data_IF_999889321933
#
_entry.id   IF_999889321933
#
_cell.length_a   1.000
_cell.length_b   1.000
_cell.length_c   1.000
_cell.angle_alpha   90.00
_cell.angle_beta   90.00
_cell.angle_gamma   90.00
#
_symmetry.space_group_name_H-M   'P 1'
#
loop_
_entity.id
_entity.type
_entity.pdbx_description
1 polymer ?
#
# COMPACT_ATOMS: atom_id res chain seq x y z
N UNK A 1 22.85 28.08 -10.99
CA UNK A 1 22.73 27.12 -10.46
C UNK A 1 21.48 26.33 -10.19
N UNK A 2 20.49 25.52 -10.80
CA UNK A 2 19.68 24.75 -10.72
C UNK A 2 19.22 24.56 -8.97
N UNK A 3 18.73 25.00 -8.21
CA UNK A 3 18.25 24.15 -6.73
C UNK A 3 18.29 23.14 -6.77
N UNK A 4 18.57 22.07 -6.25
CA UNK A 4 18.90 20.76 -6.01
C UNK A 4 17.19 20.33 -5.90
N UNK A 5 16.51 20.28 -6.69
CA UNK A 5 15.03 19.55 -6.53
C UNK A 5 15.01 18.50 -5.42
N UNK A 6 14.81 18.68 -4.17
CA UNK A 6 14.75 17.94 -3.38
C UNK A 6 14.37 16.36 -3.85
N UNK A 7 14.37 15.37 -2.88
CA UNK A 7 13.63 13.69 -3.21
C UNK A 7 12.54 14.20 -3.25
N UNK A 8 11.43 13.25 -3.92
CA UNK A 8 9.96 13.47 -4.34
C UNK A 8 9.65 11.95 -3.97
N UNK A 9 8.60 11.81 -3.63
CA UNK A 9 7.31 10.54 -3.29
C UNK A 9 6.24 10.84 -3.33
N UNK A 10 5.73 10.30 -4.73
CA UNK A 10 3.75 10.23 -4.64
C UNK A 10 3.14 9.26 -4.22
N UNK A 11 2.41 9.41 -3.25
CA UNK A 11 1.42 8.22 -2.04
C UNK A 11 0.12 8.29 -3.15
N UNK A 12 -0.31 7.47 -3.27
CA UNK A 12 -1.71 6.93 -3.81
C UNK A 12 -2.58 6.57 -2.33
N UNK A 13 -3.50 6.43 -2.05
CA UNK A 13 -4.54 6.54 -0.77
C UNK A 13 -3.43 7.57 0.13
N UNK A 14 -3.45 8.52 -0.19
CA UNK A 14 -2.78 9.33 0.43
C UNK A 14 -3.79 10.52 1.60
N UNK A 15 -4.76 10.26 1.20
CA UNK A 15 -5.81 11.37 2.38
C UNK A 15 -5.88 10.24 3.66
N UNK A 16 -5.61 9.37 4.10
CA UNK A 16 -5.85 8.85 5.38
C UNK A 16 -4.76 7.68 5.78
N UNK A 17 -4.88 7.08 7.12
CA UNK A 17 -4.03 5.92 7.53
C UNK A 17 -2.53 5.87 6.90
N UNK A 18 -2.35 4.71 6.47
CA UNK A 18 -0.94 4.82 5.98
C UNK A 18 -0.03 5.75 5.16
N UNK A 19 -0.89 5.80 4.17
CA UNK A 19 -0.76 6.57 2.91
C UNK A 19 -0.37 8.38 4.05
N UNK A 20 -1.34 8.76 4.66
CA UNK A 20 -1.02 9.84 5.14
C UNK A 20 0.35 10.01 6.30
N UNK A 21 0.30 8.92 6.89
CA UNK A 21 1.30 8.63 8.03
C UNK A 21 2.75 8.83 7.13
N UNK A 22 3.08 8.16 6.11
CA UNK A 22 3.97 7.81 4.89
C UNK A 22 3.99 9.74 4.70
N UNK A 23 3.16 10.06 4.01
CA UNK A 23 3.19 11.23 3.60
C UNK A 23 4.00 12.21 4.64
N UNK A 24 3.49 12.16 5.55
CA UNK A 24 3.92 13.15 6.71
C UNK A 24 5.71 12.57 7.56
N UNK A 25 5.71 11.56 7.62
CA UNK A 25 7.36 11.11 7.93
C UNK A 25 8.29 11.78 6.71
N UNK A 26 8.32 10.96 5.37
CA UNK A 26 8.64 11.44 4.28
C UNK A 26 9.03 13.03 4.55
N UNK A 27 7.86 13.82 4.19
CA UNK A 27 7.90 15.05 4.47
C UNK A 27 8.54 15.90 5.67
N UNK A 28 8.62 15.40 6.68
CA UNK A 28 9.55 15.66 7.72
C UNK A 28 11.32 15.08 7.47
N UNK A 29 11.56 14.55 6.38
CA UNK A 29 12.86 14.05 6.25
C UNK A 29 12.93 15.46 4.89
N UNK A 30 12.25 16.32 4.29
CA UNK A 30 12.50 16.97 3.72
C UNK A 30 12.32 16.66 1.76
N UNK A 31 11.45 15.44 1.89
CA UNK A 31 10.69 15.58 0.83
C UNK A 31 9.53 16.08 -0.01
N UNK A 32 9.44 16.40 -1.12
CA UNK A 32 8.35 16.43 -1.73
C UNK A 32 7.57 15.82 -2.09
N UNK A 33 6.23 15.89 -1.55
CA UNK A 33 5.35 14.71 -1.44
C UNK A 33 3.58 15.03 -1.94
N UNK A 34 3.44 14.18 -3.51
CA UNK A 34 2.32 14.01 -4.12
C UNK A 34 1.40 13.32 -3.15
N UNK A 35 0.35 13.75 -2.78
CA UNK A 35 -0.98 12.99 -1.79
C UNK A 35 -1.76 12.78 -3.03
N UNK A 36 -2.09 11.93 -3.79
CA UNK A 36 -3.16 11.31 -4.51
C UNK A 36 -4.45 10.88 -3.71
N UNK A 37 -5.68 10.60 -3.66
CA UNK A 37 -6.84 9.85 -2.93
C UNK A 37 -8.00 10.89 -3.74
N UNK A 38 -9.20 9.40 -4.02
CA UNK A 38 -10.46 9.58 -4.34
C UNK A 38 -11.06 10.40 -3.76
N UNK A 39 -10.68 11.20 -2.35
CA UNK A 39 -11.23 12.35 -1.59
C UNK A 39 -10.66 13.26 -1.35
N UNK A 40 -10.82 14.15 -2.43
CA UNK A 40 -10.31 15.64 -2.78
C UNK A 40 -9.92 16.21 -1.06
N UNK A 41 -11.02 15.98 -0.59
CA UNK A 41 -10.72 16.91 0.84
C UNK A 41 -9.73 15.85 1.31
N UNK A 42 -10.04 14.75 1.99
CA UNK A 42 -9.01 13.79 3.00
C UNK A 42 -7.47 14.00 1.96
N UNK A 43 -7.35 14.45 0.76
CA UNK A 43 -5.56 14.72 -0.05
C UNK A 43 -5.52 16.16 0.64
N UNK A 44 -6.21 16.90 0.86
CA UNK A 44 -6.58 18.58 0.92
C UNK A 44 -5.77 18.39 2.31
N UNK A 45 -6.55 17.89 3.57
CA UNK A 45 -5.97 17.79 4.58
C UNK A 45 -4.83 17.12 4.84
N UNK A 46 -4.44 15.92 4.42
CA UNK A 46 -3.29 15.51 4.69
C UNK A 46 -1.68 16.35 4.09
N UNK A 47 -2.31 17.34 2.83
CA UNK A 47 -1.07 18.51 2.61
C UNK A 47 -1.30 19.40 3.63
N UNK A 48 -2.09 20.09 4.38
CA UNK A 48 -2.57 20.59 5.45
C UNK A 48 -0.91 20.41 6.48
N UNK A 49 -1.35 19.07 6.90
CA UNK A 49 -0.68 18.88 7.99
C UNK A 49 0.74 18.58 7.76
N UNK A 50 1.63 18.99 6.25
CA UNK A 50 2.89 18.94 6.10
C UNK A 50 3.56 20.13 5.72
N UNK A 51 4.77 20.35 5.79
CA UNK A 51 5.81 21.52 5.36
C UNK A 51 5.15 22.39 4.88
N UNK A 52 4.80 23.84 4.52
CA UNK A 52 4.08 24.64 3.65
C UNK A 52 5.37 24.60 2.19
N UNK A 53 4.68 24.17 1.26
CA UNK A 53 5.32 24.10 -0.23
C UNK A 53 6.19 22.91 -0.75
N UNK A 54 5.96 22.00 0.48
CA UNK A 54 6.50 20.84 0.11
C UNK A 54 5.43 19.69 -0.39
N UNK A 55 3.95 19.81 -0.49
CA UNK A 55 3.05 18.91 -0.87
C UNK A 55 2.00 19.63 -2.02
N UNK A 56 1.67 18.48 -2.19
CA UNK A 56 0.67 19.01 -3.44
C UNK A 56 -0.51 17.85 -3.68
N UNK A 57 -1.64 17.92 -3.43
CA UNK A 57 -2.61 17.13 -3.68
C UNK A 57 -3.30 16.99 -4.74
N UNK A 58 -3.96 15.51 -5.46
CA UNK A 58 -4.45 15.05 -6.35
C UNK A 58 -5.48 14.57 -6.35
N UNK A 59 -6.55 14.48 -6.75
CA UNK A 59 -7.31 13.97 -6.69
C UNK A 59 -7.71 13.17 -7.65
N UNK A 60 -7.94 11.55 -7.57
CA UNK A 60 -7.29 10.62 -8.63
C UNK A 60 -7.87 9.32 -8.10
N UNK A 61 -8.64 8.73 -8.80
CA UNK A 61 -9.01 7.28 -9.10
C UNK A 61 -8.04 6.47 -9.59
N UNK A 62 -7.42 5.61 -9.06
CA UNK A 62 -6.19 4.22 -9.46
C UNK A 62 -6.54 3.84 -10.31
N UNK A 63 -8.04 3.73 -10.60
CA UNK A 63 -8.77 2.74 -11.91
C UNK A 63 -8.26 3.44 -12.83
N UNK A 64 -8.57 4.22 -12.93
CA UNK A 64 -8.10 5.46 -14.11
C UNK A 64 -7.06 5.86 -14.54
N UNK A 65 -6.66 5.20 -16.05
CA UNK A 65 -4.78 5.25 -16.44
C UNK A 65 -4.72 6.84 -16.82
N UNK A 66 -5.54 7.64 -17.29
CA UNK A 66 -5.66 8.98 -17.71
C UNK A 66 -5.44 9.71 -16.49
N UNK A 67 -5.99 9.38 -15.27
CA UNK A 67 -5.70 10.37 -14.40
C UNK A 67 -4.65 10.20 -13.73
N UNK A 68 -4.31 8.82 -13.56
CA UNK A 68 -2.36 8.37 -13.18
C UNK A 68 -1.48 9.28 -14.30
N UNK A 69 -1.35 9.51 -15.60
CA UNK A 69 -0.73 9.82 -16.38
C UNK A 69 -0.79 11.67 -16.16
N UNK A 70 -1.78 12.03 -16.19
CA UNK A 70 -2.17 13.77 -15.75
C UNK A 70 -1.74 14.33 -13.90
N UNK A 71 -1.54 13.07 -13.01
CA UNK A 71 -1.17 13.46 -11.65
C UNK A 71 -0.11 13.17 -11.70
N UNK A 72 0.96 12.52 -12.43
CA UNK A 72 2.26 12.03 -12.30
C UNK A 72 2.82 12.93 -13.24
N UNK A 73 2.32 13.39 -14.49
CA UNK A 73 2.74 14.86 -14.87
C UNK A 73 2.86 16.25 -13.96
N UNK A 74 1.56 16.35 -13.95
CA UNK A 74 1.65 17.64 -13.18
C UNK A 74 2.42 17.48 -11.85
N UNK A 75 2.90 16.18 -11.32
CA UNK A 75 3.56 16.42 -10.07
C UNK A 75 5.25 16.20 -10.41
N UNK A 76 5.90 15.69 -11.32
CA UNK A 76 7.27 16.01 -11.85
C UNK A 76 7.31 16.88 -12.81
N UNK A 77 6.62 17.18 -13.24
CA UNK A 77 6.63 17.87 -14.85
C UNK A 77 7.66 17.31 -15.70
N UNK A 78 7.24 15.99 -15.54
CA UNK A 78 8.66 15.46 -16.76
C UNK A 78 9.48 15.18 -16.22
N UNK A 79 9.95 15.18 -14.72
CA UNK A 79 11.48 15.33 -14.17
C UNK A 79 11.24 13.72 -13.74
N UNK A 80 12.21 13.11 -13.21
CA UNK A 80 12.11 11.92 -12.29
C UNK A 80 11.52 11.90 -10.75
N UNK A 81 11.04 10.85 -10.61
CA UNK A 81 10.66 10.29 -9.06
C UNK A 81 11.59 9.71 -8.39
N UNK A 82 11.08 9.87 -7.08
CA UNK A 82 12.31 8.96 -6.33
C UNK A 82 11.80 7.88 -5.88
N UNK A 83 10.81 7.89 -5.08
CA UNK A 83 9.80 6.92 -4.96
C UNK A 83 8.01 6.91 -5.21
N UNK A 84 7.72 6.05 -6.11
CA UNK A 84 5.83 5.71 -6.47
C UNK A 84 5.61 4.72 -5.18
N UNK A 85 4.39 5.53 -4.26
CA UNK A 85 3.84 4.34 -2.91
C UNK A 85 2.64 4.26 -3.39
N UNK A 86 2.15 3.02 -4.09
CA UNK A 86 1.04 1.72 -4.39
C UNK A 86 0.48 1.67 -3.18
N UNK A 87 -0.02 3.03 -2.59
CA UNK A 87 -0.81 2.39 -1.40
C UNK A 87 -2.41 2.11 -0.91
N UNK A 88 -3.14 3.08 -2.25
CA UNK A 88 -4.48 3.03 -2.50
C UNK A 88 -5.31 1.45 -2.29
N UNK A 89 -6.15 1.11 -1.46
CA UNK A 89 -6.66 0.45 -1.29
C UNK A 89 -7.71 0.11 -0.25
N UNK A 90 -9.00 -1.16 -0.38
CA UNK A 90 -9.81 -1.54 0.23
C UNK A 90 -9.96 -2.86 0.81
N UNK A 91 -10.44 -3.07 1.97
CA UNK A 91 -10.53 -4.29 2.31
C UNK A 91 -11.87 -5.26 2.34
N UNK A 92 -12.28 -6.23 2.54
CA UNK A 92 -13.23 -6.50 2.14
C UNK A 92 -13.08 -7.97 2.95
N UNK A 93 -14.11 -8.19 3.56
CA UNK A 93 -14.55 -9.50 4.64
C UNK A 93 -15.80 -10.15 4.11
N UNK A 94 -15.73 -11.42 4.67
CA UNK A 94 -17.24 -12.15 4.35
C UNK A 94 -16.67 -13.24 4.04
N UNK A 95 -18.00 -14.48 4.02
CA UNK A 95 -18.23 -15.69 3.63
C UNK A 95 -17.74 -14.91 1.61
N UNK A 96 -16.99 -15.80 1.06
CA UNK A 96 -16.50 -15.59 -0.62
C UNK A 96 -17.95 -15.86 -1.27
N UNK A 97 -18.38 -16.99 -1.08
CA UNK A 97 -20.22 -17.06 -1.77
C UNK A 97 -21.21 -16.35 -1.58
N UNK A 98 -21.01 -15.60 -0.65
CA UNK A 98 -22.04 -14.35 -0.41
C UNK A 98 -21.69 -13.25 -0.72
N UNK A 99 -20.48 -12.98 -1.11
CA UNK A 99 -20.14 -11.83 -1.17
C UNK A 99 -20.69 -11.26 -3.13
N UNK A 100 -21.38 -9.91 -3.03
CA UNK A 100 -21.65 -9.62 -4.59
C UNK A 100 -20.46 -9.56 -5.56
N UNK A 101 -20.99 -10.24 -6.67
CA UNK A 101 -19.69 -9.64 -7.71
C UNK A 101 -19.47 -8.38 -8.06
N UNK A 102 -20.31 -7.56 -8.03
CA UNK A 102 -19.50 -6.03 -7.70
C UNK A 102 -18.45 -5.68 -7.15
N UNK A 103 -18.58 -6.52 -5.73
CA UNK A 103 -17.39 -5.89 -4.52
C UNK A 103 -16.32 -6.45 -4.88
N UNK A 104 -16.53 -7.96 -5.45
CA UNK A 104 -15.18 -8.75 -6.04
C UNK A 104 -14.69 -8.08 -6.75
N UNK A 105 -15.40 -7.58 -7.81
CA UNK A 105 -14.52 -7.02 -9.20
C UNK A 105 -14.32 -5.38 -8.73
N UNK A 106 -14.58 -4.86 -7.60
CA UNK A 106 -14.37 -3.38 -7.34
C UNK A 106 -13.19 -3.63 -6.46
N UNK A 107 -12.73 -5.16 -5.63
CA UNK A 107 -11.55 -5.08 -4.75
C UNK A 107 -10.40 -5.57 -5.52
N UNK A 108 -10.64 -6.54 -7.01
CA UNK A 108 -9.57 -6.39 -7.70
C UNK A 108 -9.10 -4.98 -8.62
N UNK A 109 -10.41 -4.50 -9.04
CA UNK A 109 -9.92 -2.68 -9.78
C UNK A 109 -8.98 -2.33 -8.76
N UNK A 110 -9.24 -2.06 -8.02
CA UNK A 110 -8.90 -0.83 -6.28
C UNK A 110 -7.08 -1.58 -6.72
N UNK A 111 -6.91 -2.66 -5.59
CA UNK A 111 -6.02 -3.61 -4.64
C UNK A 111 -4.63 -4.10 -5.86
N UNK A 112 -5.11 -4.34 -6.82
CA UNK A 112 -4.48 -4.98 -7.84
C UNK A 112 -4.45 -4.43 -9.45
N UNK A 113 -5.63 -4.07 -10.39
CA UNK A 113 -5.28 -3.37 -11.48
C UNK A 113 -5.15 -1.93 -10.90
N UNK A 114 -5.22 -1.24 -10.16
CA UNK A 114 -4.90 0.21 -9.54
C UNK A 114 -2.93 0.16 -9.19
N UNK A 115 -2.50 -0.86 -8.60
CA UNK A 115 -0.92 -0.98 -8.72
C UNK A 115 -0.37 -1.48 -10.19
N UNK A 116 -1.15 -2.07 -10.44
CA UNK A 116 -0.51 -2.65 -12.20
C UNK A 116 -0.26 -1.13 -12.82
N UNK A 117 -1.44 -0.34 -13.03
CA UNK A 117 -1.26 1.27 -13.15
C UNK A 117 -0.30 2.24 -13.00
N UNK A 118 0.12 1.89 -11.80
CA UNK A 118 0.68 2.94 -10.51
C UNK A 118 1.90 2.26 -11.35
N UNK A 119 2.41 0.81 -11.28
CA UNK A 119 3.89 0.47 -11.55
C UNK A 119 4.14 0.48 -13.39
N UNK A 120 3.22 0.28 -14.39
CA UNK A 120 3.49 0.52 -15.54
C UNK A 120 3.88 2.31 -15.79
N UNK A 121 2.57 3.35 -15.66
CA UNK A 121 2.78 4.35 -16.00
C UNK A 121 4.00 4.93 -15.14
N UNK A 122 4.19 4.84 -13.73
CA UNK A 122 4.75 5.27 -13.06
C UNK A 122 6.84 4.59 -13.21
N UNK A 123 6.80 3.38 -14.23
CA UNK A 123 8.04 3.30 -14.23
C UNK A 123 9.11 4.14 -15.41
N UNK A 124 8.23 5.13 -16.02
CA UNK A 124 8.62 6.05 -17.12
C UNK A 124 9.55 7.38 -16.18
N UNK A 125 8.55 7.55 -14.96
CA UNK A 125 9.37 8.89 -14.05
C UNK A 125 10.10 8.05 -13.32
N UNK A 126 10.51 7.25 -12.44
CA UNK A 126 11.39 5.95 -11.58
C UNK A 126 12.59 5.93 -12.50
N UNK A 127 12.75 5.46 -13.59
CA UNK A 127 13.87 5.38 -14.35
C UNK A 127 14.65 6.70 -14.82
N UNK A 128 13.88 7.53 -14.37
CA UNK A 128 14.73 9.56 -14.74
C UNK A 128 15.64 9.48 -13.54
N UNK A 129 15.09 8.67 -12.43
CA UNK A 129 15.71 9.05 -10.74
C UNK A 129 16.47 7.76 -10.54
N UNK A 130 17.79 7.91 -10.72
CA UNK A 130 18.72 6.73 -10.15
C UNK A 130 18.63 6.47 -8.64
N UNK A 131 18.26 4.95 -8.64
CA UNK A 131 18.28 4.42 -7.05
C UNK A 131 16.81 4.83 -6.76
N UNK A 132 15.74 5.17 -7.41
CA UNK A 132 14.19 5.36 -6.90
C UNK A 132 14.03 4.24 -6.40
N UNK A 133 12.57 3.82 -6.30
CA UNK A 133 12.06 2.74 -5.47
C UNK A 133 10.22 3.15 -5.48
N UNK A 134 9.93 1.35 -6.35
CA UNK A 134 8.42 1.51 -6.16
C UNK A 134 8.06 0.79 -5.06
N UNK A 135 6.92 1.31 -4.23
CA UNK A 135 7.16 0.79 -2.82
C UNK A 135 5.37 0.64 -3.05
N UNK A 136 5.15 -0.92 -2.86
CA UNK A 136 3.70 -1.17 -2.96
C UNK A 136 3.10 -1.86 -1.19
N UNK A 137 1.85 -1.37 -1.62
CA UNK A 137 1.13 -2.24 -0.02
C UNK A 137 0.54 -3.23 -0.25
N UNK A 138 1.15 -4.66 0.26
CA UNK A 138 0.60 -5.69 0.14
C UNK A 138 -0.12 -5.80 1.08
N UNK A 139 0.18 -7.32 2.11
CA UNK A 139 -0.26 -7.03 3.10
C UNK A 139 -0.09 -8.92 3.92
N UNK A 140 0.31 -9.58 5.14
CA UNK A 140 -0.07 -10.27 6.15
C UNK A 140 -0.65 -11.37 5.09
N UNK A 141 -1.87 -10.99 4.88
CA UNK A 141 -2.53 -11.78 3.92
C UNK A 141 -2.05 -11.99 2.33
N UNK A 142 -0.93 -11.11 2.02
CA UNK A 142 -0.33 -12.23 0.68
C UNK A 142 0.98 -12.67 1.25
N UNK A 143 0.90 -13.30 2.79
CA UNK A 143 1.79 -14.25 3.13
C UNK A 143 0.96 -15.78 3.04
N UNK A 144 -0.40 -15.88 3.45
CA UNK A 144 -0.96 -16.74 3.81
C UNK A 144 -2.70 -16.33 3.84
N UNK A 145 -3.15 -17.18 3.11
CA UNK A 145 -4.90 -16.69 2.45
C UNK A 145 -5.69 -17.23 3.93
N UNK A 146 -6.69 -16.47 4.44
CA UNK A 146 -7.11 -16.69 5.35
C UNK A 146 -8.93 -16.70 5.02
N UNK A 147 -9.46 -17.36 5.72
CA UNK A 147 -11.11 -17.66 5.75
C UNK A 147 -11.63 -16.89 5.78
N UNK A 148 -12.48 -15.89 4.82
CA UNK A 148 -13.91 -14.21 5.14
C UNK A 148 -12.53 -13.41 4.47
N UNK A 149 -11.23 -13.72 3.72
CA UNK A 149 -10.68 -12.72 3.43
C UNK A 149 -10.72 -13.16 1.61
N UNK A 150 -11.08 -13.99 0.60
CA UNK A 150 -10.35 -14.63 0.24
C UNK A 150 -9.95 -13.42 -1.01
N UNK A 151 -11.04 -12.87 -1.60
CA UNK A 151 -10.30 -12.15 -2.73
C UNK A 151 -9.16 -11.47 -2.67
N UNK A 152 -9.80 -10.56 -1.06
CA UNK A 152 -8.43 -9.70 -0.50
C UNK A 152 -6.96 -10.30 -0.42
N UNK A 153 -6.95 -11.65 0.41
CA UNK A 153 -5.90 -12.23 0.06
C UNK A 153 -5.20 -12.61 -1.40
N UNK A 154 -6.10 -12.91 -2.46
CA UNK A 154 -5.76 -12.96 -4.05
C UNK A 154 -4.79 -11.26 -4.75
N UNK A 155 -5.55 -10.57 -3.89
CA UNK A 155 -5.62 -9.20 -4.62
C UNK A 155 -3.94 -9.08 -3.73
N UNK A 156 -3.33 -9.20 -2.60
CA UNK A 156 -2.18 -8.44 -1.85
C UNK A 156 -1.42 -10.45 -2.12
N UNK A 157 -1.54 -11.62 -2.55
CA UNK A 157 -0.58 -12.26 -2.86
C UNK A 157 -0.15 -11.78 -4.58
N UNK A 158 -1.41 -11.38 -5.81
CA UNK A 158 -0.97 -10.80 -6.96
C UNK A 158 -0.29 -9.55 -6.47
N UNK A 159 -0.31 -8.91 -5.57
CA UNK A 159 0.77 -7.37 -5.59
C UNK A 159 2.22 -8.25 -4.97
N UNK A 160 1.87 -8.82 -4.03
CA UNK A 160 3.23 -9.80 -4.01
C UNK A 160 4.10 -10.33 -5.12
N UNK A 161 3.54 -11.42 -5.74
CA UNK A 161 4.25 -11.76 -7.26
C UNK A 161 4.46 -10.73 -8.12
N UNK A 162 3.89 -9.64 -8.11
CA UNK A 162 4.30 -8.12 -9.18
C UNK A 162 5.09 -7.56 -8.64
N UNK A 163 5.52 -7.41 -7.40
CA UNK A 163 6.49 -7.13 -6.39
C UNK A 163 7.88 -8.02 -7.06
N UNK A 164 8.02 -9.08 -6.83
CA UNK A 164 8.77 -9.93 -7.12
C UNK A 164 9.58 -10.05 -7.96
N UNK A 165 8.46 -9.73 -9.06
CA UNK A 165 8.78 -9.84 -10.63
C UNK A 165 9.07 -8.51 -10.96
N UNK A 166 9.07 -7.49 -10.80
CA UNK A 166 9.40 -6.11 -11.23
C UNK A 166 10.65 -5.83 -10.58
N UNK A 167 11.11 -6.36 -9.50
CA UNK A 167 12.44 -6.58 -8.51
C UNK A 167 13.63 -7.14 -9.28
N UNK A 168 13.10 -8.32 -10.17
CA UNK A 168 13.88 -8.97 -11.03
C UNK A 168 14.40 -7.96 -12.39
N UNK A 169 13.09 -7.99 -12.71
CA UNK A 169 13.22 -6.98 -14.32
C UNK A 169 13.96 -5.91 -14.44
N UNK A 170 13.48 -4.62 -13.20
CA UNK A 170 14.46 -3.00 -13.36
C UNK A 170 15.46 -3.26 -12.24
N UNK A 171 15.79 -4.30 -11.73
CA UNK A 171 17.30 -4.07 -10.77
C UNK A 171 18.09 -3.76 -11.58
N UNK A 172 17.81 -4.07 -13.11
CA UNK A 172 19.57 -3.65 -13.70
C UNK A 172 19.68 -2.31 -14.04
N UNK A 173 18.12 -1.35 -14.18
CA UNK A 173 18.02 -0.04 -13.97
C UNK A 173 18.02 0.69 -13.18
N UNK A 174 18.29 0.78 -12.11
CA UNK A 174 18.66 0.44 -10.85
C UNK A 174 17.45 0.91 -10.20
N UNK A 175 16.21 0.57 -10.62
CA UNK A 175 14.71 0.89 -10.00
C UNK A 175 14.67 -0.25 -8.44
N UNK A 176 14.65 0.29 -7.97
CA UNK A 176 14.14 -0.58 -6.46
C UNK A 176 12.58 -1.30 -6.29
N UNK A 177 12.22 -2.36 -6.25
CA UNK A 177 10.73 -2.37 -6.36
C UNK A 177 10.37 -3.25 -4.90
N UNK A 178 9.48 -2.57 -4.16
CA UNK A 178 9.73 -3.27 -2.86
C UNK A 178 8.11 -3.44 -2.32
N UNK A 179 8.06 -3.91 -1.41
CA UNK A 179 6.36 -4.21 -0.48
C UNK A 179 6.48 -4.20 0.86
N UNK A 180 5.54 -3.70 1.98
CA UNK A 180 4.95 -3.59 2.76
C UNK A 180 4.33 -4.71 2.92
N UNK A 181 3.98 -5.65 4.05
CA UNK A 181 3.57 -6.62 3.98
C UNK A 181 2.87 -6.32 5.58
N UNK A 182 1.94 -5.13 5.74
CA UNK A 182 1.68 -4.91 7.00
C UNK A 182 0.62 -6.01 7.31
N UNK A 183 0.22 -6.29 9.15
CA UNK A 183 -1.09 -6.86 9.91
C UNK A 183 -2.03 -5.92 9.82
N UNK A 184 -2.89 -5.93 11.07
CA UNK A 184 -3.64 -4.96 11.39
C UNK A 184 -3.12 -3.71 11.81
N UNK A 185 -3.47 -2.75 11.44
CA UNK A 185 -2.84 -1.59 11.65
C UNK A 185 -4.13 -0.43 11.51
N UNK A 186 -4.05 0.07 12.72
CA UNK A 186 -4.97 1.14 13.67
C UNK A 186 -5.07 2.02 12.49
N UNK A 187 -6.06 1.92 10.87
CA UNK A 187 -6.32 3.14 10.02
C UNK A 187 -8.07 2.72 9.83
N UNK A 188 -8.42 3.82 9.77
CA UNK A 188 -9.97 3.80 8.68
C UNK A 188 -10.57 2.36 7.84
N UNK A 189 -9.07 1.32 7.32
CA UNK A 189 -9.65 0.42 6.58
C UNK A 189 -9.78 -0.33 7.42
N UNK A 190 -9.80 -0.22 8.51
CA UNK A 190 -10.64 -1.37 9.94
C UNK A 190 -11.94 -0.73 9.95
N UNK A 191 -12.85 0.02 9.75
CA UNK A 191 -14.05 0.09 9.83
C UNK A 191 -14.83 -0.30 8.50
N UNK A 192 -14.23 -0.89 8.02
CA UNK A 192 -15.09 -1.46 6.43
C UNK A 192 -15.75 -2.82 7.34
N UNK A 193 -17.45 -2.80 7.00
CA UNK A 193 -18.18 -3.77 7.34
C UNK A 193 -17.47 -5.48 6.67
N UNK A 194 -18.28 -6.77 7.59
CA UNK A 194 -17.75 -8.02 7.05
C UNK A 194 -19.47 -8.41 6.71
N UNK A 195 -19.43 -8.74 5.38
CA UNK A 195 -20.34 -9.49 4.31
C UNK A 195 -21.13 -10.62 5.45
N UNK A 196 -22.09 -10.78 6.18
CA UNK A 196 -22.83 -11.26 6.94
C UNK A 196 -22.72 -11.37 8.21
N UNK A 197 -21.90 -9.50 8.34
CA UNK A 197 -21.88 -9.67 10.07
C UNK A 197 -22.11 -8.24 10.40
N UNK A 198 -22.54 -8.53 11.55
CA UNK A 198 -22.68 -7.03 11.92
C UNK A 198 -21.49 -6.20 12.78
N UNK A 199 -20.34 -6.82 13.01
CA UNK A 199 -19.23 -6.41 13.24
C UNK A 199 -18.66 -5.92 12.23
N UNK A 200 -17.91 -4.91 12.41
CA UNK A 200 -16.67 -4.64 11.38
C UNK A 200 -15.34 -5.22 11.53
N UNK A 201 -14.35 -5.37 10.52
CA UNK A 201 -12.94 -5.72 10.95
C UNK A 201 -12.55 -5.63 12.49
N UNK A 202 -12.09 -4.43 12.94
CA UNK A 202 -11.75 -3.56 13.84
C UNK A 202 -12.15 -4.14 15.01
N UNK A 203 -13.34 -4.15 15.32
CA UNK A 203 -14.21 -5.00 15.71
C UNK A 203 -14.10 -6.74 16.42
N UNK A 204 -14.08 -7.07 15.45
CA UNK A 204 -12.98 -8.67 14.82
C UNK A 204 -12.34 -9.09 15.42
N UNK A 205 -10.99 -8.19 15.14
CA UNK A 205 -9.76 -8.15 15.79
C UNK A 205 -9.66 -8.10 16.59
N UNK A 206 -9.86 -7.04 17.56
CA UNK A 206 -10.10 -6.99 18.85
C UNK A 206 -10.10 -8.01 19.74
N UNK A 207 -11.94 -8.89 19.48
CA UNK A 207 -12.33 -9.70 20.00
C UNK A 207 -11.71 -10.86 20.04
N UNK A 208 -11.28 -10.91 19.19
CA UNK A 208 -10.01 -11.86 18.45
C UNK A 208 -8.39 -12.30 19.65
N UNK A 209 -8.57 -11.15 20.07
CA UNK A 209 -7.13 -10.39 20.93
C UNK A 209 -5.95 -10.14 20.29
N UNK A 210 -6.10 -9.87 18.75
CA UNK A 210 -5.10 -9.85 17.67
C UNK A 210 -4.62 -8.22 18.25
N UNK A 211 -3.63 -7.88 18.07
CA UNK A 211 -2.72 -6.63 17.79
C UNK A 211 -3.15 -5.60 16.66
N UNK A 212 -3.36 -4.70 17.16
CA UNK A 212 -3.69 -3.24 16.18
C UNK A 212 -1.56 -2.91 15.85
N UNK A 213 -1.54 -2.10 15.36
CA UNK A 213 0.03 -1.71 14.78
C UNK A 213 -0.37 -0.37 14.85
N UNK A 214 0.27 0.15 15.81
CA UNK A 214 0.16 2.54 15.15
C UNK A 214 0.72 2.33 14.00
N UNK A 215 0.26 2.97 13.28
CA UNK A 215 0.28 3.69 11.66
C UNK A 215 1.87 4.17 11.74
N UNK A 216 2.37 4.82 12.31
CA UNK A 216 3.73 5.40 12.62
C UNK A 216 4.09 4.50 12.33
N UNK A 217 4.35 2.75 13.05
CA UNK A 217 5.43 1.68 13.08
C UNK A 217 5.87 1.77 11.06
N UNK A 218 4.71 1.72 10.37
CA UNK A 218 4.37 1.59 9.16
C UNK A 218 5.00 2.28 7.75
N UNK A 219 4.68 3.80 8.72
CA UNK A 219 5.46 4.87 7.99
C UNK A 219 7.00 4.78 8.19
N UNK A 220 7.22 4.03 9.20
CA UNK A 220 9.13 4.15 9.80
C UNK A 220 9.53 2.49 8.94
N UNK A 221 8.23 1.61 8.53
CA UNK A 221 9.18 0.56 7.85
C UNK A 221 9.17 0.77 6.40
N UNK A 222 8.01 1.45 5.59
CA UNK A 222 8.44 2.21 4.43
C UNK A 222 9.33 2.75 4.43
N UNK A 223 9.97 4.11 5.31
CA UNK A 223 11.67 4.46 4.98
C UNK A 223 12.20 3.45 5.05
N UNK A 224 12.04 2.54 5.82
CA UNK A 224 13.59 1.53 5.69
C UNK A 224 13.65 0.55 4.43
N UNK A 225 12.26 0.01 3.90
CA UNK A 225 12.06 -0.35 2.51
C UNK A 225 12.57 0.17 1.66
N UNK A 226 12.83 1.62 1.22
CA UNK A 226 12.66 2.43 0.49
C UNK A 226 14.60 2.48 -0.12
N UNK A 227 15.02 2.79 1.53
CA UNK A 227 16.34 2.85 1.42
C UNK A 227 17.08 1.51 1.88
N UNK A 228 16.61 0.35 2.34
CA UNK A 228 16.80 -1.21 2.11
C UNK A 228 17.19 -1.84 1.47
N UNK A 229 17.55 -3.18 1.45
CA UNK A 229 17.53 -3.82 0.36
C UNK A 229 16.56 -5.35 0.45
N UNK A 230 15.88 -5.73 1.52
CA UNK A 230 15.21 -6.09 1.53
C UNK A 230 13.57 -6.07 0.63
N UNK A 231 13.08 -7.30 -0.21
CA UNK A 231 12.20 -6.99 -1.08
C UNK A 231 11.01 -6.59 -0.56
N UNK A 232 10.71 -7.40 0.76
CA UNK A 232 9.44 -7.03 1.42
C UNK A 232 9.47 -7.20 3.24
N UNK A 233 9.10 -6.18 3.35
CA UNK A 233 8.84 -5.90 5.03
C UNK A 233 8.29 -5.82 5.46
N UNK A 234 7.59 -7.10 6.23
CA UNK A 234 6.58 -7.17 7.62
C UNK A 234 6.92 -6.48 8.55
N UNK A 235 5.42 -5.29 8.69
CA UNK A 235 4.93 -4.97 9.92
C UNK A 235 4.01 -5.46 10.94
N UNK A 236 4.70 -5.55 11.82
CA UNK A 236 3.98 -5.74 13.48
C UNK A 236 3.58 -7.55 13.52
N UNK A 237 3.62 -7.51 14.66
CA UNK A 237 3.63 -9.19 15.65
C UNK A 237 2.84 -10.38 14.89
N UNK A 238 2.25 -10.13 14.53
CA UNK A 238 0.86 -11.16 14.00
C UNK A 238 1.16 -11.29 12.19
N UNK A 239 2.05 -10.12 11.51
CA UNK A 239 2.48 -10.50 10.19
C UNK A 239 3.45 -11.22 10.49
N UNK A 240 4.65 -10.94 11.67
CA UNK A 240 5.74 -11.56 11.43
C UNK A 240 5.73 -13.07 11.58
N UNK A 241 4.65 -13.44 12.53
CA UNK A 241 4.38 -14.75 13.24
C UNK A 241 3.77 -15.56 12.17
N UNK A 242 3.27 -15.17 11.09
CA UNK A 242 2.58 -15.88 10.09
C UNK A 242 3.72 -15.95 8.92
N UNK A 243 4.57 -15.39 9.00
CA UNK A 243 5.59 -15.30 7.83
C UNK A 243 6.95 -16.62 8.12
N UNK A 244 6.56 -16.29 9.77
CA UNK A 244 7.58 -17.48 10.31
C UNK A 244 6.76 -19.07 10.34
N UNK A 245 5.36 -19.16 10.36
CA UNK A 245 4.52 -20.23 10.27
C UNK A 245 4.46 -20.54 8.82
N UNK A 246 4.15 -19.84 7.83
CA UNK A 246 3.92 -20.48 6.38
C UNK A 246 5.37 -21.05 5.86
N UNK A 247 6.46 -20.73 6.59
CA UNK A 247 7.96 -21.38 6.37
C UNK A 247 8.00 -22.52 6.91
N UNK A 248 7.54 -22.75 8.25
CA UNK A 248 8.06 -23.40 8.86
C UNK A 248 7.31 -24.47 9.47
N UNK A 249 5.83 -24.01 9.87
CA UNK A 249 4.23 -24.79 10.61
C UNK A 249 3.36 -24.67 9.72
N UNK A 250 3.50 -25.43 8.24
CA UNK A 250 2.28 -24.60 7.34
C UNK A 250 1.14 -25.66 7.71
N UNK A 251 1.58 -26.74 8.66
CA UNK A 251 0.17 -27.45 8.84
C UNK A 251 -0.51 -27.00 9.87
N UNK A 252 0.06 -26.28 11.04
CA UNK A 252 -0.76 -25.64 12.06
C UNK A 252 -1.24 -24.03 11.11
N UNK A 253 -0.57 -23.36 10.63
CA UNK A 253 -1.09 -22.09 9.90
C UNK A 253 -2.32 -22.37 9.42
N UNK A 254 -2.52 -23.74 8.41
CA UNK A 254 -3.62 -24.12 7.57
C UNK A 254 -4.64 -24.33 8.68
N UNK A 255 -4.44 -25.04 9.85
CA UNK A 255 -5.74 -25.06 10.84
C UNK A 255 -6.13 -23.80 11.42
N UNK A 256 -4.74 -22.75 11.54
CA UNK A 256 -5.98 -21.60 12.46
C UNK A 256 -6.24 -20.94 11.21
N UNK A 257 -5.36 -20.56 10.40
CA UNK A 257 -6.45 -19.50 8.71
C UNK A 257 -7.60 -20.00 8.49
N UNK A 258 -8.19 -21.46 8.55
CA UNK A 258 -9.34 -21.89 8.56
C UNK A 258 -10.63 -21.35 9.64
N UNK A 259 -10.03 -21.02 10.53
CA UNK A 259 -10.59 -20.32 11.54
C UNK A 259 -11.60 -19.57 11.12
N UNK A 260 -10.81 -18.55 10.44
CA UNK A 260 -11.26 -17.39 9.95
C UNK A 260 -10.64 -16.37 10.88
N UNK A 261 -11.25 -14.90 10.79
CA UNK A 261 -10.99 -13.85 11.49
C UNK A 261 -11.93 -13.87 12.42
#
# INVERSE_FOLDING_TARGET
MAASVGKSAFITGGGSGIGRAVARHFAAQGWRIGVADINAAAAAETVALLPEGRASAFTMDVRDRDQWRACLESFTGGAGLDVLFNNAGISMGGPFADTGAADLERTIAINFTGVVHGAHIGYHYLRLSPGSCLLNTASAAGIYGTAGAAIYSATKFAVRGLTESLEAEWRREGIKVRSLMPSFIETPLLDGGIVGSNLNIRERVTSAGLELTPVEEVAQAAWRAVHGDDVHTVVGKTAKRMRFAARWMPKQLRRQASRGL
#
